data_IF_614271943170
#
_entry.id   IF_614271943170
#
_cell.length_a   1.000
_cell.length_b   1.000
_cell.length_c   1.000
_cell.angle_alpha   90.00
_cell.angle_beta   90.00
_cell.angle_gamma   90.00
#
_symmetry.space_group_name_H-M   'P 1'
#
loop_
_entity.id
_entity.type
_entity.pdbx_description
1 polymer ?
#
# COMPACT_ATOMS: atom_id res chain seq x y z
N UNK A 1 36.30 22.50 -33.57
CA UNK A 1 35.05 22.35 -33.18
C UNK A 1 34.62 21.22 -32.65
N UNK A 2 34.18 20.78 -31.31
CA UNK A 2 34.24 19.61 -30.54
C UNK A 2 32.96 19.49 -29.97
N UNK A 3 32.44 19.38 -29.70
CA UNK A 3 31.28 19.36 -28.86
C UNK A 3 31.02 18.31 -27.70
N UNK A 4 31.45 17.76 -26.89
CA UNK A 4 30.88 16.67 -26.45
C UNK A 4 30.10 16.90 -25.63
N UNK A 5 28.92 16.16 -25.97
CA UNK A 5 27.43 16.13 -25.50
C UNK A 5 27.63 14.61 -24.09
N UNK A 6 28.42 14.81 -23.23
CA UNK A 6 27.82 13.82 -21.74
C UNK A 6 26.38 13.81 -22.06
N UNK A 7 25.81 12.68 -21.81
CA UNK A 7 24.44 12.53 -21.48
C UNK A 7 24.75 11.69 -19.68
N UNK A 8 24.27 12.60 -19.28
CA UNK A 8 23.99 12.17 -17.94
C UNK A 8 22.44 11.51 -17.93
N UNK A 9 22.83 9.96 -17.91
CA UNK A 9 21.87 9.28 -17.76
C UNK A 9 21.37 9.33 -16.34
N UNK A 10 20.55 9.98 -15.79
CA UNK A 10 19.72 9.87 -14.32
C UNK A 10 18.80 8.71 -14.21
N UNK A 11 19.65 7.64 -14.29
CA UNK A 11 19.08 5.88 -13.96
C UNK A 11 18.04 6.85 -12.36
N UNK A 12 16.32 6.72 -12.83
CA UNK A 12 15.47 6.27 -12.09
C UNK A 12 15.61 5.16 -10.97
N UNK A 13 16.36 4.91 -10.25
CA UNK A 13 16.19 3.45 -9.58
C UNK A 13 15.43 4.21 -8.26
N UNK A 14 14.24 3.31 -8.78
CA UNK A 14 13.37 2.99 -7.74
C UNK A 14 13.51 1.72 -7.31
N UNK A 15 13.75 1.76 -5.92
CA UNK A 15 14.30 1.03 -5.38
C UNK A 15 12.44 0.13 -5.54
N UNK A 16 12.22 -1.24 -5.75
CA UNK A 16 10.71 -1.36 -6.08
C UNK A 16 10.23 -2.72 -5.22
N UNK A 17 9.23 -2.68 -4.69
CA UNK A 17 8.50 -3.53 -3.97
C UNK A 17 8.66 -4.60 -4.90
N UNK A 18 9.79 -5.70 -4.24
CA UNK A 18 10.16 -6.68 -5.07
C UNK A 18 8.81 -7.94 -4.97
N UNK A 19 8.14 -8.21 -4.01
CA UNK A 19 6.80 -8.93 -3.95
C UNK A 19 6.36 -8.57 -2.98
N UNK A 20 4.72 -8.78 -3.63
CA UNK A 20 3.58 -8.88 -2.91
C UNK A 20 2.13 -9.87 -2.91
N UNK A 21 2.40 -10.75 -2.26
CA UNK A 21 1.56 -12.03 -2.52
C UNK A 21 0.83 -11.82 -1.26
N UNK A 22 -0.81 -12.16 -1.49
CA UNK A 22 -1.58 -12.25 -0.33
C UNK A 22 -2.42 -13.80 -0.48
N UNK A 23 -3.02 -13.78 0.62
CA UNK A 23 -4.24 -15.23 0.87
C UNK A 23 -5.18 -14.83 0.50
N UNK A 24 -6.30 -15.78 0.42
CA UNK A 24 -7.93 -15.63 0.40
C UNK A 24 -7.79 -14.14 -0.56
N UNK A 25 -7.29 -13.65 -1.17
CA UNK A 25 -7.76 -12.18 -1.91
C UNK A 25 -9.21 -11.86 -2.11
N UNK A 26 -9.83 -10.53 -1.33
CA UNK A 26 -11.01 -10.24 -1.83
C UNK A 26 -10.41 -8.89 -2.08
N UNK A 27 -11.65 -8.49 -2.97
CA UNK A 27 -11.49 -7.25 -2.92
C UNK A 27 -12.98 -6.19 -3.25
N UNK A 28 -12.93 -5.20 -2.65
CA UNK A 28 -14.60 -4.06 -3.12
C UNK A 28 -13.68 -2.85 -3.80
N UNK A 29 -14.64 -2.93 -4.91
CA UNK A 29 -14.23 -2.21 -6.07
C UNK A 29 -15.10 -1.05 -5.79
N UNK A 30 -14.20 0.66 -6.18
CA UNK A 30 -15.29 2.04 -5.53
C UNK A 30 -15.32 3.05 -6.97
N UNK A 31 -16.13 3.62 -7.49
CA UNK A 31 -16.17 4.08 -8.71
C UNK A 31 -15.76 5.73 -7.39
N UNK A 32 -14.28 6.57 -8.45
CA UNK A 32 -13.95 7.82 -7.40
C UNK A 32 -14.33 8.73 -7.10
N UNK A 33 -15.87 8.88 -7.72
CA UNK A 33 -16.52 9.81 -7.24
C UNK A 33 -17.73 9.26 -5.65
N UNK A 34 -17.60 8.21 -5.67
CA UNK A 34 -18.29 7.75 -4.77
C UNK A 34 -17.02 8.13 -3.32
N UNK A 35 -15.72 7.59 -4.03
CA UNK A 35 -15.09 7.81 -2.85
C UNK A 35 -14.49 9.19 -2.25
N UNK A 36 -14.52 9.97 -3.06
CA UNK A 36 -14.64 11.58 -2.96
C UNK A 36 -15.60 12.01 -2.20
N UNK A 37 -17.02 11.47 -2.08
CA UNK A 37 -18.68 11.66 -1.73
C UNK A 37 -18.45 11.53 -0.34
N UNK A 38 -17.86 10.22 0.35
CA UNK A 38 -17.76 9.72 1.70
C UNK A 38 -16.84 10.33 2.13
N UNK A 39 -15.65 10.92 1.56
CA UNK A 39 -14.70 11.71 2.16
C UNK A 39 -15.05 13.19 2.15
N UNK A 40 -16.29 13.57 2.21
CA UNK A 40 -16.95 14.60 2.67
C UNK A 40 -16.57 15.56 1.17
N UNK A 41 -16.25 15.68 0.04
CA UNK A 41 -16.37 16.49 -0.87
C UNK A 41 -17.57 16.43 -1.37
N UNK A 42 -18.09 17.51 -1.86
CA UNK A 42 -19.78 18.16 -1.86
C UNK A 42 -19.74 18.16 -3.12
N UNK A 43 -18.71 18.54 -4.33
CA UNK A 43 -19.00 18.73 -5.78
C UNK A 43 -17.78 17.55 -6.18
N UNK A 44 -18.10 16.79 -7.27
CA UNK A 44 -17.33 15.98 -7.85
C UNK A 44 -16.67 15.97 -8.68
N UNK A 45 -16.50 17.28 -9.43
CA UNK A 45 -16.10 18.12 -11.16
C UNK A 45 -14.93 17.36 -11.11
N UNK A 46 -13.72 17.82 -9.84
CA UNK A 46 -12.33 17.65 -10.03
C UNK A 46 -11.75 16.85 -9.31
N UNK A 47 -11.92 14.98 -10.13
CA UNK A 47 -11.69 13.87 -8.89
C UNK A 47 -10.42 13.27 -10.11
N UNK A 48 -9.79 12.68 -9.55
CA UNK A 48 -8.50 12.13 -10.17
C UNK A 48 -7.62 11.64 -9.08
N UNK A 49 -6.64 10.32 -9.82
CA UNK A 49 -5.72 9.49 -8.42
C UNK A 49 -4.24 10.94 -8.59
N UNK A 50 -4.08 10.70 -7.45
CA UNK A 50 -2.73 11.78 -7.02
C UNK A 50 -1.61 10.98 -7.46
N UNK A 51 -2.22 9.49 -6.56
CA UNK A 51 -1.04 8.55 -6.94
C UNK A 51 -1.89 7.70 -6.42
N UNK A 52 -1.05 6.32 -6.40
CA UNK A 52 -1.78 4.63 -6.42
C UNK A 52 -2.48 4.79 -4.68
N UNK A 53 -2.03 5.49 -3.60
CA UNK A 53 -2.59 5.34 -2.64
C UNK A 53 -3.52 6.64 -2.21
N UNK A 54 -3.34 7.91 -3.01
CA UNK A 54 -4.39 8.78 -2.63
C UNK A 54 -4.65 9.01 -4.02
N UNK A 55 -5.92 9.81 -3.37
CA UNK A 55 -6.96 10.44 -4.31
C UNK A 55 -7.46 11.89 -4.09
N UNK A 56 -7.25 12.66 -5.12
CA UNK A 56 -7.60 13.99 -5.32
C UNK A 56 -8.62 14.21 -5.57
N UNK A 57 -9.67 15.22 -4.61
CA UNK A 57 -11.57 15.57 -4.97
C UNK A 57 -11.37 16.81 -4.33
N UNK A 58 -11.12 18.09 -5.80
CA UNK A 58 -11.59 19.07 -5.77
C UNK A 58 -10.51 19.68 -4.66
N UNK A 59 -9.17 19.32 -4.85
CA UNK A 59 -7.96 19.92 -4.53
C UNK A 59 -7.42 19.84 -3.13
N UNK A 60 -8.60 18.65 -2.77
CA UNK A 60 -8.50 17.73 -1.42
C UNK A 60 -7.63 16.80 -1.54
N UNK A 61 -6.60 16.09 -0.91
CA UNK A 61 -5.79 14.97 -1.18
C UNK A 61 -6.24 14.14 -0.36
N UNK A 62 -6.58 12.67 -0.47
CA UNK A 62 -7.06 12.07 0.95
C UNK A 62 -6.42 10.50 0.85
N UNK A 63 -5.84 10.13 1.68
CA UNK A 63 -5.58 8.68 1.49
C UNK A 63 -6.57 7.69 1.11
N UNK A 64 -6.29 7.07 0.38
CA UNK A 64 -6.89 5.67 0.00
C UNK A 64 -7.42 4.48 1.28
N UNK A 65 -6.74 4.38 1.99
CA UNK A 65 -6.79 3.43 3.65
C UNK A 65 -7.72 4.22 4.32
N UNK A 66 -7.75 5.48 4.69
CA UNK A 66 -8.99 6.62 5.47
C UNK A 66 -10.23 5.85 5.05
N UNK A 67 -11.02 6.10 3.46
CA UNK A 67 -11.39 5.58 2.81
C UNK A 67 -12.23 4.24 3.55
N UNK A 68 -11.08 3.03 2.89
CA UNK A 68 -11.68 2.02 3.30
C UNK A 68 -11.86 1.89 4.31
N UNK A 69 -11.01 2.17 5.49
CA UNK A 69 -11.29 1.67 6.58
C UNK A 69 -12.62 2.48 7.65
N UNK A 70 -13.14 3.72 6.69
CA UNK A 70 -14.48 4.36 6.62
C UNK A 70 -15.41 3.70 6.24
N UNK A 71 -15.23 2.89 5.30
CA UNK A 71 -16.16 2.19 4.47
C UNK A 71 -16.40 0.48 5.52
N UNK A 72 -14.91 0.02 6.12
CA UNK A 72 -15.29 -1.22 6.84
C UNK A 72 -14.27 -0.90 7.84
N UNK A 73 -15.41 -0.53 8.86
CA UNK A 73 -14.96 -0.86 9.81
C UNK A 73 -14.21 -1.33 11.10
N UNK A 74 -15.18 -2.72 10.67
CA UNK A 74 -15.37 -4.06 11.86
C UNK A 74 -14.51 -5.01 10.64
N UNK A 75 -13.90 -5.09 9.54
CA UNK A 75 -13.15 -5.95 8.71
C UNK A 75 -12.01 -6.09 8.92
N UNK A 76 -11.33 -6.84 9.87
CA UNK A 76 -10.42 -7.41 10.52
C UNK A 76 -9.35 -7.86 9.02
N UNK A 77 -10.02 -8.31 8.13
CA UNK A 77 -8.77 -8.74 7.28
C UNK A 77 -8.11 -7.34 5.99
N UNK A 78 -8.76 -6.31 6.37
CA UNK A 78 -8.50 -4.95 5.55
C UNK A 78 -6.84 -5.15 5.40
N UNK A 79 -6.60 -4.83 4.37
CA UNK A 79 -4.93 -4.59 4.11
C UNK A 79 -4.49 -3.37 4.10
N UNK A 80 -4.84 -2.82 2.66
CA UNK A 80 -4.68 -1.61 2.24
C UNK A 80 -6.25 -0.73 0.71
N UNK A 81 -5.67 0.34 0.47
CA UNK A 81 -6.69 1.06 -0.19
C UNK A 81 -5.59 1.48 -1.25
N UNK A 82 -6.23 1.21 -2.78
CA UNK A 82 -5.07 1.29 -3.80
C UNK A 82 -6.31 1.65 -5.14
N UNK A 83 -5.75 2.63 -6.12
CA UNK A 83 -5.93 2.78 -7.11
C UNK A 83 -6.08 1.72 -8.29
N UNK A 84 -6.70 1.22 -8.90
CA UNK A 84 -6.75 0.19 -10.28
C UNK A 84 -7.28 1.35 -11.11
N UNK A 85 -5.61 1.88 -12.17
CA UNK A 85 -5.71 3.25 -13.05
C UNK A 85 -6.45 1.93 -14.38
N UNK A 86 -6.17 0.80 -14.75
CA UNK A 86 -6.82 0.24 -15.96
C UNK A 86 -8.35 0.24 -15.96
N UNK A 87 -8.78 0.15 -14.37
CA UNK A 87 -10.07 0.02 -14.12
C UNK A 87 -11.17 1.45 -13.96
N UNK A 88 -10.17 2.34 -13.42
CA UNK A 88 -10.40 3.58 -13.18
C UNK A 88 -10.99 3.49 -11.72
N UNK A 89 -11.20 2.74 -10.92
CA UNK A 89 -11.89 2.57 -9.61
C UNK A 89 -10.51 2.21 -8.59
N UNK A 90 -11.15 2.81 -7.73
CA UNK A 90 -10.34 2.42 -5.93
C UNK A 90 -10.73 0.82 -5.69
N UNK A 91 -9.80 0.52 -5.06
CA UNK A 91 -9.64 -0.96 -4.43
C UNK A 91 -9.40 -0.59 -2.85
N UNK A 92 -10.53 -1.27 -2.25
CA UNK A 92 -9.72 -1.69 -0.94
C UNK A 92 -9.60 -3.45 -0.81
N UNK A 93 -8.28 -3.19 -0.38
CA UNK A 93 -7.76 -5.56 -0.46
C UNK A 93 -7.94 -5.69 0.63
N UNK A 94 -8.35 -7.20 0.75
CA UNK A 94 -8.75 -7.54 2.21
C UNK A 94 -7.83 -9.03 1.35
N UNK A 95 -7.35 -9.61 3.13
CA UNK A 95 -6.74 -10.90 2.77
C UNK A 95 -6.48 -11.02 4.39
N UNK A 96 -6.00 -12.42 4.37
CA UNK A 96 -5.82 -12.82 6.05
C UNK A 96 -4.03 -13.36 5.95
N UNK A 97 -3.35 -12.84 4.85
CA UNK A 97 -2.33 -12.99 5.02
C UNK A 97 -1.46 -11.62 3.72
N UNK A 98 -0.20 -11.11 4.36
CA UNK A 98 0.46 -10.42 3.23
C UNK A 98 1.93 -10.98 3.60
N UNK A 99 2.77 -11.14 2.39
CA UNK A 99 4.27 -11.71 2.25
C UNK A 99 4.74 -10.24 1.24
N UNK A 100 5.48 -9.22 2.03
CA UNK A 100 6.27 -8.13 1.48
C UNK A 100 7.72 -8.55 0.85
N UNK A 101 8.65 -8.01 0.18
CA UNK A 101 9.68 -8.03 0.12
C UNK A 101 9.77 -6.87 -0.78
N UNK A 102 10.44 -5.57 0.07
CA UNK A 102 10.85 -4.67 -0.31
C UNK A 102 12.80 -4.67 -0.49
N UNK A 103 13.59 -4.06 -2.01
CA UNK A 103 14.83 -4.47 -1.71
C UNK A 103 15.27 -2.80 -0.68
N UNK A 104 16.83 -3.17 -0.07
CA UNK A 104 17.26 -2.33 0.79
C UNK A 104 18.33 -1.71 0.45
N UNK A 105 17.81 -1.01 -0.83
CA UNK A 105 18.77 0.24 -1.74
C UNK A 105 17.48 1.59 -1.55
N UNK A 106 18.70 2.53 -1.65
CA UNK A 106 18.43 4.16 -1.75
C UNK A 106 17.22 4.63 -1.05
N UNK A 107 15.97 4.55 -1.32
CA UNK A 107 14.59 5.54 -0.89
C UNK A 107 14.55 3.98 0.59
N UNK A 108 14.66 2.98 0.15
CA UNK A 108 13.43 1.86 1.25
C UNK A 108 14.43 1.59 2.05
N UNK A 109 16.15 1.79 2.26
CA UNK A 109 17.06 1.29 2.51
C UNK A 109 16.58 1.97 4.35
N UNK A 110 15.98 2.89 4.44
CA UNK A 110 15.44 3.52 5.83
C UNK A 110 14.43 2.14 6.68
N UNK A 111 13.78 1.27 5.68
CA UNK A 111 13.45 0.59 6.72
C UNK A 111 14.11 -0.59 6.81
N UNK A 112 15.11 -0.77 6.38
CA UNK A 112 16.46 -2.24 6.47
C UNK A 112 17.29 -2.11 7.63
N UNK A 113 17.25 -0.80 8.34
CA UNK A 113 18.22 -0.99 9.38
C UNK A 113 17.94 -1.35 10.63
N UNK A 114 16.60 -0.92 10.85
CA UNK A 114 15.84 -2.25 11.81
C UNK A 114 14.91 -3.09 11.37
N UNK A 115 14.98 -3.98 11.10
CA UNK A 115 13.66 -5.03 10.00
C UNK A 115 12.43 -4.97 10.19
N UNK A 116 12.47 -5.37 12.26
CA UNK A 116 11.13 -5.30 12.67
C UNK A 116 10.27 -4.03 12.84
N UNK A 117 11.05 -2.54 12.81
CA UNK A 117 10.43 -1.58 12.74
C UNK A 117 10.05 -1.28 11.72
N UNK A 118 11.15 -1.56 10.48
CA UNK A 118 10.24 -1.52 9.30
C UNK A 118 9.51 -1.99 8.54
N UNK A 119 9.16 -3.54 8.57
CA UNK A 119 8.05 -4.48 8.89
C UNK A 119 7.30 -3.36 9.71
N UNK A 120 6.94 -2.75 10.70
CA UNK A 120 5.52 -2.44 11.44
C UNK A 120 5.43 -0.44 10.47
N UNK A 121 6.34 -0.02 10.03
CA UNK A 121 6.35 0.72 9.38
C UNK A 121 5.11 0.71 7.85
N UNK A 122 6.26 -0.67 7.03
CA UNK A 122 5.18 -1.17 5.69
C UNK A 122 4.06 -2.00 6.15
N UNK A 123 3.77 -1.85 7.69
CA UNK A 123 2.47 -2.47 7.76
C UNK A 123 1.54 -1.52 7.46
N UNK A 124 1.49 -0.17 8.03
CA UNK A 124 0.74 0.72 8.09
C UNK A 124 0.25 0.91 6.22
N UNK A 125 0.93 0.33 5.09
CA UNK A 125 0.99 0.71 4.25
C UNK A 125 0.41 -0.74 3.13
N UNK A 126 0.70 -1.46 3.49
CA UNK A 126 0.35 -2.92 2.58
C UNK A 126 -0.36 -3.89 3.66
N UNK A 127 -0.67 -3.78 4.83
CA UNK A 127 -1.01 -4.70 5.60
C UNK A 127 -1.93 -3.79 7.08
N UNK A 128 -2.83 -3.04 6.97
CA UNK A 128 -3.06 -2.06 7.87
C UNK A 128 -3.23 -2.57 9.35
N UNK A 129 -4.41 -3.84 9.05
CA UNK A 129 -4.95 -4.47 9.76
C UNK A 129 -4.21 -6.03 10.57
N UNK A 130 -3.41 -5.98 9.86
CA UNK A 130 -2.48 -7.16 10.13
C UNK A 130 -1.58 -7.00 11.37
N UNK A 131 -0.87 -8.00 11.42
CA UNK A 131 0.09 -7.68 12.94
C UNK A 131 1.31 -8.50 11.89
N UNK A 132 2.37 -7.96 12.34
CA UNK A 132 3.58 -8.50 12.28
C UNK A 132 3.97 -9.97 12.89
N UNK A 133 3.80 -10.72 11.81
CA UNK A 133 4.08 -12.40 12.12
C UNK A 133 5.48 -12.88 11.94
N UNK A 134 5.93 -12.47 10.74
CA UNK A 134 7.72 -12.41 10.83
C UNK A 134 8.32 -11.77 10.00
N UNK A 135 9.52 -11.25 10.11
CA UNK A 135 10.68 -10.77 9.32
C UNK A 135 11.56 -11.31 9.49
N UNK A 136 11.92 -10.97 8.19
CA UNK A 136 13.99 -11.42 7.87
C UNK A 136 14.36 -10.63 6.76
N UNK A 137 15.81 -10.62 7.09
CA UNK A 137 16.63 -9.99 5.93
C UNK A 137 17.30 -11.17 5.32
N UNK A 138 17.28 -10.95 3.53
CA UNK A 138 17.91 -11.99 3.05
C UNK A 138 18.23 -11.33 1.87
N UNK A 139 20.13 -11.62 2.16
CA UNK A 139 20.71 -10.95 0.69
C UNK A 139 20.50 -8.95 1.44
N UNK A 140 20.01 -8.49 0.52
CA UNK A 140 20.29 -7.14 0.45
C UNK A 140 18.00 -6.81 0.25
N UNK A 141 17.35 -7.62 0.95
CA UNK A 141 16.15 -7.63 1.09
C UNK A 141 15.41 -7.74 2.29
N UNK A 142 14.64 -6.95 3.10
CA UNK A 142 13.42 -7.06 4.10
C UNK A 142 12.35 -7.77 4.07
N UNK A 143 12.60 -8.53 4.15
CA UNK A 143 11.00 -9.56 4.14
C UNK A 143 10.06 -9.69 5.15
N UNK A 144 8.52 -9.11 4.96
CA UNK A 144 7.86 -8.86 5.91
C UNK A 144 6.79 -10.24 6.04
N UNK A 145 6.11 -10.47 6.72
CA UNK A 145 4.97 -11.54 7.16
C UNK A 145 4.12 -11.25 7.65
N UNK A 146 3.03 -10.84 7.42
CA UNK A 146 1.97 -10.20 8.31
C UNK A 146 0.37 -10.91 8.40
N UNK A 147 -0.03 -11.20 9.22
CA UNK A 147 -1.04 -12.47 9.50
C UNK A 147 -2.00 -11.86 10.54
N UNK A 148 -3.10 -11.91 10.86
CA UNK A 148 -3.94 -12.28 11.62
C UNK A 148 -3.44 -12.18 12.88
N UNK A 149 -3.76 -11.75 14.23
CA UNK A 149 -2.87 -12.19 15.55
C UNK A 149 -3.54 -13.75 15.80
N UNK A 150 -2.65 -14.43 16.19
CA UNK A 150 -2.33 -15.82 16.41
C UNK A 150 -3.91 -16.28 17.43
N UNK A 151 -3.66 -15.09 18.28
CA UNK A 151 -5.03 -15.59 19.08
C UNK A 151 -6.59 -15.54 18.79
N UNK A 152 -6.61 -15.37 17.42
CA UNK A 152 -8.28 -14.96 17.08
C UNK A 152 -8.71 -16.02 16.37
N UNK A 153 -7.72 -17.12 15.77
CA UNK A 153 -8.26 -18.40 14.95
C UNK A 153 -8.92 -19.38 16.01
N UNK A 154 -8.36 -18.84 17.39
CA UNK A 154 -9.27 -20.24 18.53
C UNK A 154 -10.81 -19.52 18.63
N UNK A 155 -11.39 -18.75 18.56
CA UNK A 155 -12.35 -18.24 18.38
C UNK A 155 -13.71 -18.91 17.40
N UNK A 156 -12.62 -18.73 16.36
CA UNK A 156 -13.68 -19.31 15.14
C UNK A 156 -14.51 -20.88 15.09
N UNK A 157 -14.18 -21.56 15.91
CA UNK A 157 -14.36 -22.97 16.06
C UNK A 157 -15.42 -22.95 16.85
#
# INVERSE_FOLDING_TARGET
>A
MSFLISLFIFSNLQAAVLKHEITTPHFKEFEYAEVCKVMGAKDTVLISPKTLTEMECLNKSYTLIDFCLKQFPMEKALTRGFVDLAKKKVICEMSESVMLSVSCDQRDLKYCFNPKKGCEELKKIYANRLEVAHYSMLEKNLNCYFSKHIGESLNEI
#
